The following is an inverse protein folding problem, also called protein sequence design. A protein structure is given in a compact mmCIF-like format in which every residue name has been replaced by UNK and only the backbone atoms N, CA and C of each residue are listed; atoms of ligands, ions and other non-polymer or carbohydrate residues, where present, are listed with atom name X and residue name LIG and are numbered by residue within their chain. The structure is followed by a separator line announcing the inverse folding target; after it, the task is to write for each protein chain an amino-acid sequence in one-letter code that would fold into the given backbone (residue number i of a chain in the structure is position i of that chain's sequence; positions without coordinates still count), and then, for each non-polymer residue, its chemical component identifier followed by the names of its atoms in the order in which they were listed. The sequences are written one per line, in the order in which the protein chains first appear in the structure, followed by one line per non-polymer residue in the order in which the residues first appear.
data_IF_209873983076
#
_entry.id   IF_209873983076
#
_cell.length_a   1.000
_cell.length_b   1.000
_cell.length_c   1.000
_cell.angle_alpha   90.00
_cell.angle_beta   90.00
_cell.angle_gamma   90.00
#
_symmetry.space_group_name_H-M   'P 1'
#
loop_
_entity.id
_entity.type
_entity.pdbx_description
1 polymer ?
#
# COMPACT_ATOMS: atom_id res chain seq x y z
N UNK A 1 -7.65 -62.36 11.02
CA UNK A 1 -8.29 -61.66 10.20
C UNK A 1 -7.90 -59.75 11.18
N UNK A 2 -6.92 -59.32 10.27
CA UNK A 2 -6.84 -57.88 11.28
C UNK A 2 -7.26 -56.64 10.49
N UNK A 3 -7.97 -56.00 10.27
CA UNK A 3 -8.66 -54.59 10.30
C UNK A 3 -7.91 -53.69 10.73
N UNK A 4 -7.16 -53.11 9.70
CA UNK A 4 -6.93 -51.91 9.71
C UNK A 4 -7.59 -51.26 8.79
N UNK A 5 -8.05 -50.14 9.82
CA UNK A 5 -8.84 -49.05 9.63
C UNK A 5 -7.46 -47.77 9.25
N UNK A 6 -7.55 -47.05 8.00
CA UNK A 6 -6.46 -46.09 7.56
C UNK A 6 -7.43 -45.35 8.01
N UNK A 7 -7.46 -44.32 8.98
CA UNK A 7 -7.53 -42.52 9.29
C UNK A 7 -7.00 -41.71 8.55
N UNK A 8 -7.58 -41.17 7.12
CA UNK A 8 -7.42 -40.36 6.24
C UNK A 8 -7.40 -39.16 6.92
N UNK A 9 -6.73 -38.11 8.14
CA UNK A 9 -6.65 -37.44 8.20
C UNK A 9 -7.11 -36.00 7.28
N UNK A 10 -7.61 -36.02 6.60
CA UNK A 10 -7.73 -34.42 5.65
C UNK A 10 -7.52 -33.24 6.38
N UNK A 11 -6.18 -32.80 5.97
CA UNK A 11 -5.87 -31.35 6.26
C UNK A 11 -6.60 -30.79 5.14
N UNK A 12 -7.70 -30.01 5.45
CA UNK A 12 -8.32 -28.86 5.08
C UNK A 12 -7.40 -27.74 5.47
N UNK A 13 -6.29 -27.60 4.47
CA UNK A 13 -5.66 -25.97 4.39
C UNK A 13 -6.72 -25.14 3.43
N UNK A 14 -7.39 -24.89 3.80
CA UNK A 14 -8.15 -23.53 2.91
C UNK A 14 -7.80 -22.34 4.02
N UNK A 15 -6.77 -21.38 4.30
CA UNK A 15 -6.69 -20.71 4.78
C UNK A 15 -5.89 -19.88 3.48
N UNK A 16 -6.25 -19.17 2.57
CA UNK A 16 -5.58 -18.01 1.92
C UNK A 16 -5.16 -16.74 2.77
N UNK A 17 -3.84 -17.39 3.51
CA UNK A 17 -3.32 -16.48 4.39
C UNK A 17 -2.39 -15.66 3.18
N UNK A 18 -3.14 -14.65 3.51
CA UNK A 18 -2.69 -13.23 2.41
C UNK A 18 -1.12 -13.14 3.11
N UNK A 19 0.12 -13.38 2.45
CA UNK A 19 1.53 -13.32 2.80
C UNK A 19 1.35 -11.71 3.70
N UNK A 20 2.31 -11.77 4.85
CA UNK A 20 2.41 -10.49 5.76
C UNK A 20 3.16 -9.64 5.24
N UNK A 21 2.53 -8.21 4.77
CA UNK A 21 2.86 -7.41 3.70
C UNK A 21 4.76 -6.58 4.38
N UNK A 22 4.25 -6.78 5.85
CA UNK A 22 5.54 -6.35 6.54
C UNK A 22 6.85 -7.09 6.05
N UNK A 23 6.74 -8.71 5.88
CA UNK A 23 7.69 -9.11 5.47
C UNK A 23 8.75 -8.03 4.36
N UNK A 24 8.57 -7.40 4.04
CA UNK A 24 9.07 -6.78 3.27
C UNK A 24 9.38 -5.14 3.64
N UNK A 25 9.31 -5.01 5.22
CA UNK A 25 9.70 -3.91 5.52
C UNK A 25 11.52 -3.69 5.80
N UNK A 26 11.73 -2.26 5.57
CA UNK A 26 13.23 -1.96 5.39
C UNK A 26 13.14 -2.04 3.35
N UNK A 27 12.62 -2.95 3.09
CA UNK A 27 13.13 -2.90 1.10
C UNK A 27 13.79 -1.39 0.85
N UNK A 28 14.39 -1.32 -0.41
CA UNK A 28 14.28 -0.31 -0.98
C UNK A 28 14.09 -0.06 -2.69
N UNK A 29 13.69 1.42 -2.93
CA UNK A 29 12.72 1.41 -4.06
C UNK A 29 13.48 0.41 -5.16
N UNK A 30 14.86 -0.03 -5.62
CA UNK A 30 15.32 -0.22 -6.69
C UNK A 30 15.22 -1.92 -6.72
N UNK A 31 14.55 -2.82 -5.82
CA UNK A 31 13.89 -3.89 -5.41
C UNK A 31 12.77 -4.30 -5.83
N UNK A 32 13.07 -4.37 -7.24
CA UNK A 32 11.74 -4.39 -8.12
C UNK A 32 10.81 -5.58 -7.65
N UNK A 33 11.12 -6.80 -7.25
CA UNK A 33 10.77 -7.57 -6.41
C UNK A 33 9.75 -7.13 -5.22
N UNK A 34 10.30 -6.50 -4.54
CA UNK A 34 9.86 -6.25 -3.30
C UNK A 34 8.46 -5.32 -3.29
N UNK A 35 9.06 -3.71 -4.14
CA UNK A 35 7.81 -3.18 -4.57
C UNK A 35 7.02 -3.76 -5.32
N UNK A 36 6.95 -4.72 -5.92
CA UNK A 36 6.06 -5.28 -6.90
C UNK A 36 5.36 -5.96 -5.97
N UNK A 37 5.53 -7.00 -5.05
CA UNK A 37 5.22 -7.68 -3.73
C UNK A 37 4.09 -6.97 -3.05
N UNK A 38 5.04 -5.42 -2.64
CA UNK A 38 4.06 -4.66 -1.64
C UNK A 38 2.72 -4.31 -2.03
N UNK A 39 3.59 -3.61 -3.84
CA UNK A 39 1.79 -3.24 -4.58
C UNK A 39 1.32 -4.16 -5.17
N UNK A 40 1.15 -5.66 -5.05
CA UNK A 40 0.06 -6.48 -5.39
C UNK A 40 -1.07 -6.47 -4.24
N UNK A 41 -0.22 -5.74 -3.05
CA UNK A 41 -1.07 -6.76 -1.85
C UNK A 41 -1.86 -5.03 -1.54
N UNK A 42 -1.93 -4.07 -2.32
CA UNK A 42 -2.02 -2.89 -1.64
C UNK A 42 -3.92 -2.47 -2.83
N UNK A 43 -4.66 -1.41 -2.14
CA UNK A 43 -5.98 -1.20 -2.64
C UNK A 43 -5.87 -1.09 -4.45
N UNK A 44 -6.63 -1.41 -5.30
CA UNK A 44 -6.77 -1.19 -6.41
C UNK A 44 -5.34 -1.83 -7.52
N UNK A 45 -4.77 -2.48 -6.97
CA UNK A 45 -3.85 -3.48 -7.45
C UNK A 45 -4.37 -3.90 -8.61
N UNK A 46 -5.56 -4.76 -9.28
CA UNK A 46 -6.23 -5.28 -10.15
C UNK A 46 -6.38 -4.05 -11.27
N UNK A 47 -6.46 -2.93 -10.84
CA UNK A 47 -6.21 -1.86 -11.93
C UNK A 47 -5.37 -1.09 -12.05
N UNK A 48 -3.58 -1.66 -11.62
CA UNK A 48 -2.85 -1.50 -11.94
C UNK A 48 -2.23 -1.95 -13.14
N UNK A 49 -1.51 -0.52 -14.03
CA UNK A 49 -1.53 -0.97 -15.19
C UNK A 49 0.29 -1.06 -15.51
N UNK A 50 0.58 -0.25 -14.44
CA UNK A 50 2.31 0.48 -14.86
C UNK A 50 3.03 0.67 -13.01
N UNK A 51 4.11 -0.15 -12.85
CA UNK A 51 4.90 0.80 -11.83
C UNK A 51 6.35 1.14 -12.62
N UNK A 52 6.86 2.68 -11.99
CA UNK A 52 7.90 2.79 -12.63
C UNK A 52 9.08 3.44 -11.31
N UNK A 53 10.21 2.84 -11.60
CA UNK A 53 10.94 3.19 -10.44
C UNK A 53 11.88 3.95 -10.67
N UNK A 54 11.74 5.16 -9.79
CA UNK A 54 13.09 6.33 -9.97
C UNK A 54 14.24 6.33 -9.20
N UNK A 55 15.29 5.64 -9.67
CA UNK A 55 16.49 5.17 -8.69
C UNK A 55 17.69 6.14 -9.21
N UNK A 56 17.63 6.55 -10.26
CA UNK A 56 19.19 7.38 -10.75
C UNK A 56 19.39 8.84 -9.94
N UNK A 57 18.46 9.51 -9.83
CA UNK A 57 18.64 10.43 -8.89
C UNK A 57 17.54 10.91 -7.72
N UNK A 58 18.40 11.15 -6.83
CA UNK A 58 17.31 11.76 -5.63
C UNK A 58 16.66 13.10 -5.93
N UNK A 59 15.42 13.32 -5.47
CA UNK A 59 14.22 12.41 -4.35
C UNK A 59 14.01 10.78 -4.98
N UNK A 60 14.30 9.70 -4.56
CA UNK A 60 13.83 8.45 -5.43
C UNK A 60 12.64 8.19 -5.09
N UNK A 61 11.85 7.99 -5.94
CA UNK A 61 10.21 7.96 -6.32
C UNK A 61 9.87 6.78 -7.00
N UNK A 62 8.37 6.26 -7.20
CA UNK A 62 7.28 5.34 -7.17
C UNK A 62 6.95 6.05 -8.22
N UNK A 63 6.43 5.67 -9.32
CA UNK A 63 4.98 5.52 -10.53
C UNK A 63 4.35 4.78 -10.15
N UNK A 64 2.70 5.03 -9.90
CA UNK A 64 1.85 4.13 -9.75
C UNK A 64 1.18 4.49 -10.95
N UNK A 65 0.71 3.64 -12.61
CA UNK A 65 -0.38 4.28 -13.23
C UNK A 65 -1.47 3.13 -13.43
N UNK A 66 -2.60 3.80 -13.07
CA UNK A 66 -3.99 2.93 -12.93
C UNK A 66 -4.76 3.08 -14.17
N UNK A 67 -5.32 1.82 -14.76
CA UNK A 67 -6.76 2.52 -15.05
C UNK A 67 -7.88 3.26 -14.36
N UNK A 68 -8.94 3.08 -15.28
CA UNK A 68 -9.92 3.65 -14.88
C UNK A 68 -10.74 3.20 -13.55
N UNK A 69 -11.08 4.21 -12.29
CA UNK A 69 -11.85 3.15 -11.17
C UNK A 69 -13.08 3.29 -11.28
N UNK A 70 -13.80 2.85 -11.51
CA UNK A 70 -14.77 2.74 -11.21
C UNK A 70 -15.68 2.43 -9.85
N UNK A 71 -16.41 4.03 -9.32
CA UNK A 71 -16.56 3.96 -8.11
C UNK A 71 -17.79 4.66 -8.24
N UNK A 72 -18.77 4.65 -7.14
CA UNK A 72 -19.31 5.63 -6.69
C UNK A 72 -19.38 7.00 -6.17
N UNK A 73 -18.19 6.98 -5.63
CA UNK A 73 -17.71 8.25 -4.97
C UNK A 73 -16.55 8.27 -5.17
N UNK A 74 -15.81 7.88 -6.94
CA UNK A 74 -14.57 7.91 -7.25
C UNK A 74 -13.34 8.88 -6.60
N UNK A 75 -13.80 10.23 -6.64
CA UNK A 75 -12.71 11.26 -6.09
C UNK A 75 -12.52 11.01 -4.80
N UNK A 76 -13.41 10.40 -3.56
CA UNK A 76 -13.06 9.87 -2.23
C UNK A 76 -12.36 9.24 -1.78
N UNK A 77 -12.99 7.84 -3.20
CA UNK A 77 -11.76 6.78 -2.69
C UNK A 77 -10.27 6.57 -3.59
N UNK A 78 -10.58 7.69 -4.43
CA UNK A 78 -9.19 7.75 -4.81
C UNK A 78 -8.06 8.17 -4.13
N UNK A 79 -8.72 9.60 -3.80
CA UNK A 79 -8.01 10.33 -2.45
C UNK A 79 -7.57 9.33 -1.20
N UNK A 80 -8.29 8.59 -0.61
CA UNK A 80 -8.21 7.56 0.47
C UNK A 80 -7.53 6.32 0.29
N UNK A 81 -7.60 5.71 -1.39
CA UNK A 81 -6.34 5.29 -1.43
C UNK A 81 -5.26 5.33 -1.83
N UNK A 82 -5.16 6.64 -2.69
CA UNK A 82 -3.59 7.50 -2.88
C UNK A 82 -3.18 7.95 -0.87
N UNK A 83 -3.57 7.96 -0.31
CA UNK A 83 -3.02 8.10 1.21
C UNK A 83 -2.90 6.91 1.55
N UNK A 84 -3.53 5.91 1.71
CA UNK A 84 -3.78 4.78 2.03
C UNK A 84 -2.40 3.93 1.46
N UNK A 85 -2.24 4.06 0.55
CA UNK A 85 -0.69 3.00 -0.38
C UNK A 85 -0.03 3.78 -0.41
N UNK A 86 0.32 5.05 -0.55
CA UNK A 86 1.42 5.67 -0.19
C UNK A 86 1.74 5.69 1.44
N UNK A 87 1.11 4.85 2.62
CA UNK A 87 1.24 5.26 4.11
C UNK A 87 2.20 3.89 3.86
N UNK A 88 1.59 2.89 3.16
CA UNK A 88 2.32 1.39 3.15
C UNK A 88 3.70 1.38 2.47
N UNK A 89 3.77 2.17 1.29
CA UNK A 89 5.20 2.08 0.75
C UNK A 89 5.97 3.09 1.25
N UNK A 90 5.69 4.66 2.06
CA UNK A 90 6.72 5.09 3.23
C UNK A 90 7.18 4.18 4.23
N UNK A 91 6.29 3.68 4.95
CA UNK A 91 6.73 2.47 5.95
C UNK A 91 7.37 1.60 5.47
N UNK A 92 6.98 0.90 4.32
CA UNK A 92 7.97 -0.16 3.74
C UNK A 92 9.36 -0.07 3.15
N UNK A 93 9.37 0.55 2.70
CA UNK A 93 10.55 0.95 1.75
C UNK A 93 11.33 2.03 2.21
N UNK A 94 12.58 1.93 2.45
CA UNK A 94 13.32 2.86 3.09
C UNK A 94 13.67 3.94 2.54
N UNK A 95 14.35 4.25 1.62
CA UNK A 95 14.76 5.05 0.19
C UNK A 95 13.95 5.82 -0.43
N UNK A 96 12.41 5.72 -0.67
CA UNK A 96 11.11 6.08 -0.95
C UNK A 96 11.10 7.52 -0.47
N UNK A 97 11.15 8.95 -1.29
CA UNK A 97 10.72 10.20 -0.48
C UNK A 97 9.52 10.82 -1.21
N UNK A 98 9.00 10.05 -2.66
CA UNK A 98 8.26 10.33 -3.86
C UNK A 98 7.64 9.17 -4.12
N UNK A 99 6.09 9.39 -4.07
CA UNK A 99 5.37 8.44 -5.00
C UNK A 99 4.40 9.31 -5.88
N UNK A 100 4.00 8.81 -7.23
CA UNK A 100 3.24 9.71 -7.84
C UNK A 100 2.10 8.69 -8.44
N UNK A 101 1.05 8.17 -7.93
CA UNK A 101 -0.48 7.77 -8.49
C UNK A 101 -0.88 8.70 -9.58
N UNK A 102 -1.05 8.31 -10.98
CA UNK A 102 -1.44 8.51 -12.16
C UNK A 102 -3.06 7.90 -12.51
N UNK A 103 -4.12 8.10 -12.39
CA UNK A 103 -5.50 7.54 -12.75
C UNK A 103 -5.68 8.66 -14.33
N UNK A 104 -7.08 8.29 -14.97
CA UNK A 104 -7.02 8.77 -16.21
C UNK A 104 -7.15 10.24 -16.06
N UNK A 105 -8.50 10.54 -15.37
CA UNK A 105 -8.46 11.81 -14.75
C UNK A 105 -7.58 13.09 -14.13
N UNK A 106 -6.71 12.37 -13.35
CA UNK A 106 -6.14 12.90 -12.35
C UNK A 106 -4.51 12.35 -12.21
N UNK A 107 -4.17 13.43 -11.38
CA UNK A 107 -2.34 12.93 -11.05
C UNK A 107 -2.25 13.45 -9.44
N UNK A 108 -2.20 12.87 -8.66
CA UNK A 108 -1.73 12.98 -7.20
C UNK A 108 -0.30 12.47 -6.97
N UNK A 109 0.51 13.47 -6.33
CA UNK A 109 1.98 12.97 -5.92
C UNK A 109 1.73 13.27 -4.16
N UNK A 110 2.79 12.50 -3.21
CA UNK A 110 2.88 12.60 -2.00
C UNK A 110 4.09 12.65 -1.84
N UNK A 111 4.37 13.13 -1.01
CA UNK A 111 5.90 12.68 -0.22
C UNK A 111 5.94 12.18 1.31
N UNK A 112 7.07 11.68 1.60
CA UNK A 112 7.38 11.12 3.06
C UNK A 112 7.24 12.07 3.94
N UNK A 113 7.88 13.54 3.99
CA UNK A 113 7.42 14.39 4.96
C UNK A 113 6.33 14.81 4.90
N UNK A 114 5.66 14.85 3.69
CA UNK A 114 4.03 15.37 3.91
C UNK A 114 2.89 14.35 4.76
N UNK A 115 3.36 13.15 4.29
CA UNK A 115 2.40 12.16 4.92
C UNK A 115 2.81 11.86 6.44
N UNK A 116 3.88 12.02 6.56
CA UNK A 116 4.17 11.77 8.14
C UNK A 116 4.01 12.95 8.91
N UNK A 117 3.99 14.52 8.34
CA UNK A 117 3.67 15.88 8.85
C UNK A 117 2.02 15.51 9.50
N UNK A 118 1.14 15.05 8.03
CA UNK A 118 0.22 14.74 8.25
C UNK A 118 -0.58 13.73 9.69
N UNK A 119 0.11 12.81 9.54
CA UNK A 119 0.22 12.01 10.46
C UNK A 119 0.44 12.41 11.91
N UNK A 120 1.20 13.13 12.03
CA UNK A 120 2.42 13.66 13.21
C UNK A 120 3.16 12.14 13.59
N UNK A 121 3.31 11.31 12.91
CA UNK A 121 3.85 10.10 13.03
C UNK A 121 4.97 9.92 11.92
N UNK A 122 6.20 8.83 12.57
CA UNK A 122 7.66 8.45 11.72
C UNK A 122 6.16 7.25 11.36
N UNK A 123 6.79 7.09 9.70
CA UNK A 123 6.07 5.42 9.61
C UNK A 123 7.41 4.49 8.80
N UNK A 124 8.20 5.17 9.51
CA UNK A 124 9.33 4.44 9.66
C UNK A 124 9.33 3.54 10.84
N UNK A 125 8.55 4.16 12.14
CA UNK A 125 8.80 2.94 13.73
C UNK A 125 7.56 2.32 13.31
N UNK A 126 6.75 2.08 13.03
CA UNK A 126 5.63 1.09 12.31
C UNK A 126 6.26 -0.22 12.38
N UNK A 127 5.85 -1.76 13.18
CA UNK A 127 7.14 -2.94 13.40
C UNK A 127 5.77 -4.16 12.42
N UNK A 128 4.27 -3.37 12.67
CA UNK A 128 3.44 -4.65 11.83
C UNK A 128 1.99 -3.93 10.96
N UNK A 129 1.57 -4.36 10.40
CA UNK A 129 0.30 -4.27 9.68
C UNK A 129 -0.80 -3.65 10.18
N UNK A 130 -0.90 -4.07 11.50
CA UNK A 130 -2.23 -4.12 12.22
C UNK A 130 -2.25 -2.41 13.17
N UNK A 131 -1.39 -1.55 13.06
CA UNK A 131 -0.97 -0.64 13.87
C UNK A 131 -0.91 0.39 12.43
N UNK A 132 -0.07 0.05 12.05
CA UNK A 132 -0.64 0.55 10.37
C UNK A 132 -1.56 1.08 10.05
N UNK A 133 -2.63 -0.37 9.81
CA UNK A 133 -3.68 -0.16 9.29
C UNK A 133 -4.85 0.51 10.79
N UNK A 134 -4.79 0.51 11.90
CA UNK A 134 -5.08 1.21 12.58
C UNK A 134 -5.09 2.89 12.58
N UNK A 135 -3.64 3.54 12.48
CA UNK A 135 -3.78 4.90 12.02
C UNK A 135 -3.94 5.45 10.67
N UNK A 136 -4.01 4.70 9.60
CA UNK A 136 -4.44 5.06 8.33
C UNK A 136 -6.26 5.34 8.96
N UNK A 137 -7.08 4.15 9.09
CA UNK A 137 -8.54 4.25 9.71
C UNK A 137 -8.69 5.22 10.32
N UNK A 138 -7.92 5.54 11.48
CA UNK A 138 -8.48 6.84 12.24
C UNK A 138 -8.38 8.21 11.74
N UNK A 139 -7.36 7.96 10.83
CA UNK A 139 -7.14 9.21 9.82
C UNK A 139 -8.14 9.76 8.70
N UNK A 140 -8.42 8.87 8.30
CA UNK A 140 -9.52 8.92 7.03
C UNK A 140 -11.01 8.50 7.58
N UNK A 141 -11.26 8.58 8.58
CA UNK A 141 -12.36 8.48 9.23
C UNK A 141 -12.75 10.10 8.98
N UNK A 142 -12.07 11.21 8.94
CA UNK A 142 -12.29 12.80 8.48
C UNK A 142 -12.17 12.94 6.90
N UNK A 143 -13.40 12.75 6.29
CA UNK A 143 -13.75 13.56 4.75
C UNK A 143 -12.82 14.88 4.88
N UNK A 144 -13.41 15.89 5.68
CA UNK A 144 -11.99 17.30 5.66
C UNK A 144 -10.75 16.93 6.14
N UNK A 145 -10.41 15.98 6.70
CA UNK A 145 -9.14 16.01 7.14
C UNK A 145 -8.29 15.59 5.64
N UNK A 146 -8.73 14.38 4.59
CA UNK A 146 -8.48 13.98 3.71
C UNK A 146 -8.59 15.37 2.65
N UNK A 147 -9.69 16.30 2.49
CA UNK A 147 -9.69 16.98 1.50
C UNK A 147 -8.66 17.94 1.52
N UNK A 148 -8.40 18.93 2.92
CA UNK A 148 -7.28 19.46 3.40
C UNK A 148 -6.15 18.80 3.06
N UNK A 149 -5.62 17.37 3.06
CA UNK A 149 -4.60 17.09 3.04
C UNK A 149 -3.77 17.27 1.43
N UNK A 150 -4.98 17.05 0.45
CA UNK A 150 -5.06 17.42 -1.13
C UNK A 150 -5.02 19.09 -1.66
N UNK A 151 -5.61 20.11 -0.81
CA UNK A 151 -6.24 21.28 -0.46
C UNK A 151 -4.83 22.59 -0.63
N UNK A 152 -3.55 22.00 -1.31
CA UNK A 152 -2.26 22.56 -1.27
C UNK A 152 -1.77 23.52 -2.65
#
# INVERSE_FOLDING_TARGET
MLLILIVLSGCSQNADSKADIFQYKNSYVGDNSAVGNIVSQLAYSNELKQISLHTKEQPYGITLEYNDITAKNADKEIKETVIANATYLFALIQNVERITFKFPANEFTVTKTEIQHWYNNKLDDFENEEDLKKLIKEHLNSEDSVNQFFSK
#
